data_IF_987464345038
#
_entry.id   IF_987464345038
#
_cell.length_a   1.000
_cell.length_b   1.000
_cell.length_c   1.000
_cell.angle_alpha   90.00
_cell.angle_beta   90.00
_cell.angle_gamma   90.00
#
_symmetry.space_group_name_H-M   'P 1'
#
loop_
_entity.id
_entity.type
_entity.pdbx_description
1 polymer ?
#
# COMPACT_ATOMS: atom_id res chain seq x y z
N UNK A 1 11.11 36.28 26.21
CA UNK A 1 11.67 35.09 25.68
C UNK A 1 11.05 33.73 25.47
N UNK A 2 10.74 33.32 24.30
CA UNK A 2 9.98 32.11 24.57
C UNK A 2 10.83 30.91 24.46
N UNK A 3 10.61 30.22 25.29
CA UNK A 3 11.08 28.65 25.95
C UNK A 3 11.43 28.00 24.40
N UNK A 4 13.16 27.29 24.36
CA UNK A 4 13.10 26.67 23.05
C UNK A 4 12.64 25.18 23.97
N UNK A 5 11.35 25.22 22.71
CA UNK A 5 10.79 23.53 22.96
C UNK A 5 11.37 22.35 23.00
N UNK A 6 11.83 21.67 24.13
CA UNK A 6 12.52 20.23 24.32
C UNK A 6 12.74 19.71 23.05
N UNK A 7 13.62 19.54 22.24
CA UNK A 7 14.09 18.43 21.17
C UNK A 7 13.33 17.21 21.09
N UNK A 8 13.22 16.78 22.24
CA UNK A 8 11.97 15.70 22.31
C UNK A 8 10.18 15.78 21.85
N UNK A 9 10.06 17.39 22.28
CA UNK A 9 8.46 17.65 22.04
C UNK A 9 8.14 17.84 20.14
N UNK A 10 9.56 18.36 19.63
CA UNK A 10 9.49 18.28 18.21
C UNK A 10 9.45 17.90 17.48
N UNK A 11 10.39 16.36 17.70
CA UNK A 11 10.36 15.62 17.25
C UNK A 11 8.96 14.51 17.66
N UNK A 12 8.16 14.61 18.59
CA UNK A 12 7.01 14.30 18.61
C UNK A 12 5.59 14.60 17.80
N UNK A 13 5.95 15.89 18.05
CA UNK A 13 4.75 17.15 17.13
C UNK A 13 5.04 16.60 15.77
N UNK A 14 6.27 16.41 15.21
CA UNK A 14 7.04 16.29 13.72
C UNK A 14 6.32 14.83 13.35
N UNK A 15 6.09 13.86 14.02
CA UNK A 15 5.34 12.29 14.23
C UNK A 15 4.22 12.11 14.09
N UNK A 16 3.49 13.15 15.10
CA UNK A 16 2.03 12.77 15.13
C UNK A 16 1.39 13.61 13.43
N UNK A 17 2.06 14.79 13.25
CA UNK A 17 1.70 15.47 11.88
C UNK A 17 1.90 14.34 10.53
N UNK A 18 2.99 13.58 10.61
CA UNK A 18 3.66 12.66 9.64
C UNK A 18 2.18 11.63 9.91
N UNK A 19 2.18 11.09 11.17
CA UNK A 19 0.65 9.97 11.21
C UNK A 19 -0.36 10.63 10.88
N UNK A 20 -0.84 11.69 11.83
CA UNK A 20 -1.84 12.28 10.82
C UNK A 20 -2.38 12.01 9.02
N UNK A 21 -1.07 12.45 8.83
CA UNK A 21 -0.86 12.89 7.44
C UNK A 21 -1.19 11.31 6.36
N UNK A 22 -0.15 10.16 7.25
CA UNK A 22 -0.58 9.27 6.61
C UNK A 22 -1.42 8.00 6.69
N UNK A 23 -1.87 8.23 7.99
CA UNK A 23 -2.57 6.82 8.89
C UNK A 23 -3.82 6.72 7.85
N UNK A 24 -4.74 7.74 7.18
CA UNK A 24 -5.63 7.10 6.22
C UNK A 24 -5.43 6.44 5.12
N UNK A 25 -4.38 7.14 3.67
CA UNK A 25 -3.57 6.14 3.00
C UNK A 25 -3.33 4.89 3.33
N UNK A 26 -2.55 4.88 4.94
CA UNK A 26 -1.82 3.19 4.82
C UNK A 26 -2.85 2.50 5.34
N UNK A 27 -4.14 3.01 5.88
CA UNK A 27 -4.79 2.00 6.30
C UNK A 27 -5.83 1.39 5.17
N UNK A 28 -6.43 2.54 4.28
CA UNK A 28 -6.74 2.29 3.00
C UNK A 28 -6.07 1.32 1.82
N UNK A 29 -4.52 1.15 1.85
CA UNK A 29 -3.96 0.44 1.18
C UNK A 29 -3.62 -1.33 1.78
N UNK A 30 -3.88 -1.06 3.11
CA UNK A 30 -4.05 -1.94 4.04
C UNK A 30 -4.93 -3.20 3.58
N UNK A 31 -6.23 -2.47 3.87
CA UNK A 31 -7.38 -2.84 3.38
C UNK A 31 -7.52 -3.22 1.98
N UNK A 32 -6.96 -2.60 0.83
CA UNK A 32 -6.55 -3.26 -0.19
C UNK A 32 -5.88 -4.76 -0.59
N UNK A 33 -4.66 -4.60 0.55
CA UNK A 33 -3.95 -6.00 0.37
C UNK A 33 -4.45 -7.16 0.85
N UNK A 34 -5.04 -6.63 2.05
CA UNK A 34 -5.49 -7.56 3.48
C UNK A 34 -7.12 -8.10 3.08
N UNK A 35 -7.81 -7.54 2.61
CA UNK A 35 -9.26 -7.35 2.50
C UNK A 35 -9.79 -8.15 4.22
N UNK A 36 -9.54 -7.33 4.74
CA UNK A 36 -9.72 -7.56 6.41
C UNK A 36 -9.33 -6.69 7.13
N UNK A 37 -10.70 -5.87 7.67
CA UNK A 37 -10.50 -4.68 8.55
C UNK A 37 -9.38 -4.91 10.03
N UNK A 38 -9.33 -6.46 10.79
CA UNK A 38 -8.80 -6.25 11.67
C UNK A 38 -7.57 -6.25 10.97
N UNK A 39 -6.87 -7.42 10.43
CA UNK A 39 -5.50 -7.01 9.51
C UNK A 39 -4.96 -5.86 9.26
N UNK A 40 -5.78 -5.29 8.02
CA UNK A 40 -5.90 -3.98 7.83
C UNK A 40 -5.33 -2.82 8.83
N UNK A 41 -5.83 -3.02 10.07
CA UNK A 41 -5.64 -2.04 11.21
C UNK A 41 -4.31 -2.81 11.79
N UNK A 42 -3.87 -3.74 12.42
CA UNK A 42 -2.59 -4.26 12.42
C UNK A 42 -1.75 -3.96 11.56
N UNK A 43 -1.76 -4.09 10.10
CA UNK A 43 -0.55 -3.49 9.26
C UNK A 43 -0.31 -1.88 9.45
N UNK A 44 -1.18 -1.07 9.34
CA UNK A 44 -0.96 0.04 9.56
C UNK A 44 -0.62 0.50 10.88
N UNK A 45 -0.94 -0.03 12.00
CA UNK A 45 -0.65 0.23 13.54
C UNK A 45 0.91 -0.10 13.45
N UNK A 46 1.29 -1.43 12.55
CA UNK A 46 2.40 -2.00 12.74
C UNK A 46 3.69 -0.69 11.99
N UNK A 47 3.35 0.04 10.83
CA UNK A 47 4.08 0.39 10.29
C UNK A 47 4.28 1.77 10.96
N UNK A 48 3.27 2.14 11.46
CA UNK A 48 3.69 3.51 11.96
C UNK A 48 4.98 3.09 13.46
N UNK A 49 4.72 2.42 14.19
CA UNK A 49 5.45 1.46 15.08
C UNK A 49 6.69 1.39 14.13
N UNK A 50 7.27 0.94 13.31
CA UNK A 50 8.73 0.49 12.80
C UNK A 50 9.08 2.16 11.94
N UNK A 51 8.43 2.84 11.27
CA UNK A 51 8.92 4.35 11.26
C UNK A 51 9.30 4.88 12.23
N UNK A 52 8.40 5.31 13.40
CA UNK A 52 9.01 5.73 14.95
C UNK A 52 10.38 5.81 15.17
N UNK A 53 11.47 4.99 14.88
CA UNK A 53 12.29 4.50 15.72
C UNK A 53 13.45 5.32 14.18
N UNK A 54 12.63 4.84 13.32
CA UNK A 54 13.58 5.84 11.89
C UNK A 54 13.47 7.34 12.16
N UNK A 55 12.39 7.99 12.34
CA UNK A 55 11.83 9.25 12.53
C UNK A 55 12.34 9.89 13.65
N UNK A 56 12.64 8.92 14.88
CA UNK A 56 13.78 9.58 15.86
C UNK A 56 15.06 9.75 15.59
N UNK A 57 15.89 9.01 14.63
CA UNK A 57 17.05 9.23 14.16
C UNK A 57 16.75 10.46 13.06
N UNK A 58 16.13 10.96 12.75
CA UNK A 58 15.98 11.77 11.77
C UNK A 58 16.39 11.12 10.00
N UNK A 59 16.51 9.87 9.96
CA UNK A 59 16.57 9.47 8.71
C UNK A 59 15.08 9.35 7.88
N UNK A 60 14.22 10.04 8.37
CA UNK A 60 12.91 10.23 7.65
C UNK A 60 12.46 11.30 7.42
N UNK A 61 12.24 12.12 6.31
CA UNK A 61 12.04 13.71 6.31
C UNK A 61 11.65 13.93 4.56
N UNK A 62 11.11 14.93 4.46
CA UNK A 62 10.59 15.22 3.35
C UNK A 62 9.63 14.30 2.30
N UNK A 63 10.08 14.26 0.84
CA UNK A 63 9.40 13.09 0.38
C UNK A 63 9.71 11.36 0.17
N UNK A 64 10.85 11.14 0.99
CA UNK A 64 11.26 10.03 1.49
C UNK A 64 10.23 9.59 2.69
N UNK A 65 9.71 10.40 3.18
CA UNK A 65 9.11 10.13 4.49
C UNK A 65 7.57 9.47 3.68
N UNK A 66 7.14 9.75 2.62
CA UNK A 66 6.04 9.59 2.18
C UNK A 66 5.95 8.12 1.78
N UNK A 67 7.64 7.79 0.73
CA UNK A 67 7.94 6.41 0.33
C UNK A 67 7.81 5.74 1.59
N UNK A 68 8.39 5.98 2.37
CA UNK A 68 8.56 5.06 3.89
C UNK A 68 7.39 4.69 3.95
N UNK A 69 6.55 5.53 4.08
CA UNK A 69 5.19 4.92 4.91
C UNK A 69 4.43 3.80 4.07
N UNK A 70 4.56 4.07 2.83
CA UNK A 70 4.01 2.85 1.98
C UNK A 70 4.28 1.86 1.75
N UNK A 71 6.26 1.76 1.81
CA UNK A 71 7.27 0.78 1.89
C UNK A 71 7.14 -0.27 2.72
N UNK A 72 6.60 0.47 3.64
CA UNK A 72 7.07 -0.16 5.17
C UNK A 72 5.14 -0.84 5.45
N UNK A 73 4.12 0.25 5.31
CA UNK A 73 3.21 -0.81 4.91
C UNK A 73 3.40 -2.06 4.32
N UNK A 74 3.56 -1.97 2.76
CA UNK A 74 3.58 -2.76 1.80
C UNK A 74 4.48 -3.99 2.43
N UNK A 75 5.34 -3.73 3.15
CA UNK A 75 6.45 -4.68 4.00
C UNK A 75 5.54 -5.46 5.52
N UNK A 76 4.62 -4.69 5.66
CA UNK A 76 3.87 -4.99 7.11
C UNK A 76 2.70 -6.37 6.64
N UNK A 77 2.24 -5.60 5.55
CA UNK A 77 0.97 -6.40 4.66
C UNK A 77 1.84 -7.70 3.98
N UNK A 78 2.94 -8.09 3.80
CA UNK A 78 3.38 -8.92 2.93
C UNK A 78 3.64 -10.37 4.29
N UNK A 79 3.92 -9.84 5.15
CA UNK A 79 4.42 -10.60 6.32
C UNK A 79 2.95 -11.33 6.85
N UNK A 80 1.71 -10.22 6.78
CA UNK A 80 0.30 -10.79 7.79
C UNK A 80 -0.25 -11.77 6.14
N UNK A 81 0.01 -11.01 5.50
CA UNK A 81 -0.23 -12.17 3.88
C UNK A 81 0.02 -13.44 3.57
N UNK A 82 1.56 -13.75 4.03
CA UNK A 82 1.64 -14.91 3.98
C UNK A 82 1.14 -15.70 4.64
N UNK A 83 0.14 -15.79 6.15
CA UNK A 83 -0.27 -16.65 6.23
C UNK A 83 -1.61 -16.94 5.50
N UNK A 84 -2.11 -16.10 4.12
CA UNK A 84 -3.13 -16.98 3.28
C UNK A 84 -2.09 -17.51 2.00
N UNK A 85 -1.05 -17.65 1.92
CA UNK A 85 -0.43 -18.01 1.12
C UNK A 85 -0.90 -19.58 0.81
N UNK A 86 -2.13 -20.16 1.75
CA UNK A 86 -2.60 -21.58 1.17
C UNK A 86 -4.20 -21.57 0.04
N UNK A 87 -4.14 -20.41 -0.15
CA UNK A 87 -5.34 -20.01 -1.20
C UNK A 87 -5.08 -19.93 -2.65
N UNK A 88 -5.19 -20.64 -3.32
CA UNK A 88 -4.45 -20.73 -4.57
C UNK A 88 -5.66 -20.03 -5.45
N UNK A 89 -6.12 -18.94 -5.17
CA UNK A 89 -6.71 -18.75 -6.10
C UNK A 89 -6.66 -17.22 -6.82
N UNK A 90 -5.94 -16.24 -6.12
CA UNK A 90 -5.48 -15.01 -6.45
C UNK A 90 -5.11 -14.54 -7.95
N UNK A 91 -6.17 -13.95 -8.65
CA UNK A 91 -5.57 -13.85 -9.89
C UNK A 91 -4.40 -12.92 -10.58
N UNK A 92 -3.80 -12.20 -9.28
CA UNK A 92 -2.55 -11.97 -9.52
C UNK A 92 -0.92 -12.29 -8.69
N UNK A 93 0.16 -12.14 -8.64
CA UNK A 93 0.96 -11.82 -7.82
C UNK A 93 0.81 -11.18 -6.90
N UNK A 94 1.57 -11.32 -6.01
CA UNK A 94 1.28 -10.26 -5.08
C UNK A 94 1.77 -8.63 -5.19
N UNK A 95 3.03 -9.06 -6.09
CA UNK A 95 3.70 -7.48 -6.61
C UNK A 95 2.46 -6.86 -7.72
N UNK A 96 1.98 -8.08 -8.44
CA UNK A 96 1.36 -7.17 -9.26
C UNK A 96 -0.14 -6.46 -8.67
N UNK A 97 -0.67 -7.28 -7.24
CA UNK A 97 -1.88 -7.12 -6.78
C UNK A 97 -1.26 -5.31 -6.00
N UNK A 98 -0.16 -5.37 -5.60
CA UNK A 98 0.60 -4.19 -4.69
C UNK A 98 0.64 -2.79 -5.95
N UNK A 99 0.76 -3.19 -7.08
CA UNK A 99 1.15 -2.80 -8.29
C UNK A 99 -0.28 -1.53 -8.32
N UNK A 100 -1.40 -2.86 -8.42
CA UNK A 100 -2.81 -2.56 -8.59
C UNK A 100 -3.44 -1.84 -8.08
N UNK A 101 -3.23 -2.45 -6.94
CA UNK A 101 -3.86 -1.45 -5.32
C UNK A 101 -3.07 0.24 -5.49
N UNK A 102 -1.90 0.58 -5.31
CA UNK A 102 -1.14 1.76 -5.71
C UNK A 102 -1.93 2.38 -6.79
N UNK A 103 -2.08 1.84 -7.58
CA UNK A 103 -2.56 2.83 -9.27
C UNK A 103 -4.32 2.90 -9.35
N UNK A 104 -4.64 1.68 -8.97
CA UNK A 104 -6.46 1.93 -9.00
C UNK A 104 -6.69 1.61 -7.76
N UNK A 105 -6.30 1.64 -7.41
CA UNK A 105 -7.36 2.11 -5.34
C UNK A 105 -6.52 3.09 -5.01
N UNK A 106 -5.77 3.24 -4.70
CA UNK A 106 -4.76 4.22 -3.78
C UNK A 106 -4.63 5.37 -4.98
N UNK A 107 -4.62 5.62 -6.57
CA UNK A 107 -4.31 6.51 -7.64
C UNK A 107 -3.27 7.01 -7.10
N UNK A 108 -2.31 7.01 -7.28
CA UNK A 108 -0.88 7.68 -6.64
C UNK A 108 -0.64 7.78 -7.98
N UNK A 109 0.45 8.95 -8.57
CA UNK A 109 1.14 9.27 -9.50
C UNK A 109 2.37 8.24 -9.45
N UNK A 110 2.20 8.07 -11.52
CA UNK A 110 3.07 7.15 -11.65
C UNK A 110 4.79 7.07 -11.08
N UNK A 111 5.07 8.93 -10.72
CA UNK A 111 6.39 8.70 -9.95
C UNK A 111 6.30 8.10 -8.86
N UNK A 112 5.66 8.51 -8.07
CA UNK A 112 5.44 8.01 -6.69
C UNK A 112 5.23 6.52 -6.90
N UNK A 113 4.47 5.70 -7.19
CA UNK A 113 4.57 4.40 -7.37
C UNK A 113 6.07 4.22 -7.87
N UNK A 114 6.47 4.58 -8.44
CA UNK A 114 7.86 3.64 -9.20
C UNK A 114 9.25 4.28 -8.01
N UNK A 115 9.13 5.16 -7.09
CA UNK A 115 9.42 5.63 -6.43
C UNK A 115 9.44 4.30 -5.28
N UNK A 116 8.05 4.11 -4.76
CA UNK A 116 7.45 3.18 -3.72
C UNK A 116 8.05 1.87 -3.99
N UNK A 117 8.44 1.05 -5.14
CA UNK A 117 8.48 0.24 -5.85
C UNK A 117 9.58 -0.34 -6.25
N UNK A 118 10.33 0.62 -6.40
CA UNK A 118 11.80 0.80 -6.91
C UNK A 118 12.12 0.57 -7.74
N UNK A 119 11.01 0.94 -9.07
CA UNK A 119 11.15 0.17 -10.33
C UNK A 119 11.35 1.30 -11.44
N UNK A 120 11.46 1.11 -12.86
CA UNK A 120 11.54 2.09 -13.44
C UNK A 120 9.94 3.00 -14.02
N UNK A 121 9.54 4.07 -14.23
CA UNK A 121 8.45 3.87 -14.74
C UNK A 121 7.97 3.44 -15.96
N UNK A 122 8.59 3.44 -17.17
CA UNK A 122 8.06 2.18 -18.37
C UNK A 122 8.35 0.88 -18.02
N UNK A 123 8.67 0.28 -17.00
CA UNK A 123 8.40 -0.88 -16.36
C UNK A 123 7.22 -1.37 -15.60
N UNK A 124 7.17 -0.10 -15.08
CA UNK A 124 5.64 0.07 -13.79
C UNK A 124 4.58 0.57 -15.50
N UNK A 125 4.32 0.60 -16.38
CA UNK A 125 3.63 1.17 -17.56
C UNK A 125 3.21 -0.36 -18.01
N UNK A 126 4.49 -1.08 -18.41
CA UNK A 126 4.25 -2.27 -19.50
C UNK A 126 3.66 -2.92 -18.23
N UNK A 127 3.80 -2.83 -16.81
CA UNK A 127 3.77 -3.98 -15.83
C UNK A 127 2.01 -3.77 -15.72
N UNK A 128 1.40 -1.97 -15.31
CA UNK A 128 0.43 -2.21 -15.37
C UNK A 128 -0.62 -2.15 -16.63
N UNK A 129 -0.19 -2.41 -18.03
CA UNK A 129 -0.81 -3.20 -19.10
C UNK A 129 -0.76 -4.34 -18.54
N UNK A 130 0.10 -5.15 -18.37
CA UNK A 130 0.14 -6.86 -17.62
C UNK A 130 -1.01 -7.07 -16.96
N UNK A 131 -1.25 -6.34 -16.55
CA UNK A 131 -2.25 -6.52 -15.01
C UNK A 131 -3.60 -6.06 -15.72
N UNK A 132 -3.81 -5.10 -16.55
CA UNK A 132 -4.78 -4.81 -16.79
C UNK A 132 -5.63 -5.81 -17.66
N UNK A 133 -4.90 -6.51 -19.12
CA UNK A 133 -4.52 -7.54 -19.94
C UNK A 133 -5.25 -9.32 -19.53
N UNK A 134 -4.67 -9.07 -17.90
CA UNK A 134 -5.02 -10.37 -17.11
C UNK A 134 -6.27 -10.30 -16.58
N UNK A 135 -6.48 -9.10 -16.18
CA UNK A 135 -8.27 -8.55 -15.20
C UNK A 135 -8.84 -8.96 -16.48
N UNK A 136 -8.91 -8.54 -17.32
CA UNK A 136 -9.81 -8.49 -18.82
C UNK A 136 -10.01 -9.93 -19.27
N UNK A 137 -8.77 -10.60 -19.21
CA UNK A 137 -8.76 -12.23 -19.74
C UNK A 137 -9.53 -13.35 -18.41
N UNK A 138 -9.62 -12.78 -17.24
CA UNK A 138 -10.16 -13.35 -16.52
C UNK A 138 -11.46 -13.16 -16.15
N UNK A 139 -11.79 -11.81 -16.30
CA UNK A 139 -13.62 -11.84 -16.42
C UNK A 139 -14.03 -11.86 -18.18
N UNK A 140 -13.07 -12.13 -19.31
CA UNK A 140 -14.01 -13.15 -20.10
C UNK A 140 -14.06 -14.05 -20.13
N UNK A 141 -12.98 -15.03 -19.18
CA UNK A 141 -13.47 -16.33 -19.40
C UNK A 141 -14.16 -16.97 -17.65
N UNK A 142 -15.04 -16.00 -17.68
CA UNK A 142 -16.07 -16.07 -16.66
C UNK A 142 -17.53 -16.68 -17.86
N UNK A 143 -18.06 -17.95 -17.55
CA UNK A 143 -18.72 -18.81 -18.17
C UNK A 143 -20.25 -17.55 -18.36
N UNK A 144 -20.69 -17.06 -19.37
CA UNK A 144 -22.22 -16.34 -19.16
C UNK A 144 -22.88 -17.45 -18.33
N UNK A 145 -24.05 -16.99 -17.19
CA UNK A 145 -24.57 -17.54 -15.97
C UNK A 145 -25.73 -17.66 -17.21
N UNK A 146 -26.18 -18.92 -17.56
CA UNK A 146 -27.64 -19.04 -18.01
C UNK A 146 -28.47 -18.00 -18.67
N UNK A 147 -28.85 -17.57 -19.90
CA UNK A 147 -30.13 -17.09 -20.21
C UNK A 147 -31.05 -18.03 -20.05
N UNK A 148 -31.97 -18.36 -19.18
CA UNK A 148 -33.55 -19.22 -19.28
C UNK A 148 -34.01 -19.20 -20.71
N UNK A 149 -33.61 -20.09 -21.71
CA UNK A 149 -35.25 -19.85 -22.84
C UNK A 149 -36.41 -19.75 -22.14
N UNK A 150 -36.80 -18.80 -22.60
CA UNK A 150 -38.75 -18.70 -22.23
C UNK A 150 -38.95 -19.27 -23.49
N UNK A 151 -39.92 -20.50 -23.24
CA UNK A 151 -40.51 -21.13 -24.01
C UNK A 151 -41.79 -20.53 -24.34
#
# INVERSE_FOLDING_TARGET
>A
MPDPLSPKLTAAAGFNHYTQQYSGPVYALSCLLLEQGVRAEQAATATFVALHPLWLKGRLSGDAAAAAAYRECIRQCAMLAHDRSRCASAPLSWDDHVASALWYGIQLPLSDISQILECSVPELKARLRGIREQMAAAHSALPAVHRPSAG
#
